data_IF_719753820347
#
_entry.id   IF_719753820347
#
_cell.length_a   1.000
_cell.length_b   1.000
_cell.length_c   1.000
_cell.angle_alpha   90.00
_cell.angle_beta   90.00
_cell.angle_gamma   90.00
#
_symmetry.space_group_name_H-M   'P 1'
#
loop_
_entity.id
_entity.type
_entity.pdbx_description
1 polymer ?
#
# COMPACT_ATOMS: atom_id res chain seq x y z
N UNK A 1 10.97 8.22 -4.08
CA UNK A 1 10.91 9.19 -4.66
C UNK A 1 11.39 10.54 -4.36
N UNK A 2 11.50 11.65 -4.73
CA UNK A 2 12.13 13.40 -4.65
C UNK A 2 10.83 13.56 -3.52
N UNK A 3 11.22 13.71 -2.62
CA UNK A 3 10.37 14.23 -1.27
C UNK A 3 9.83 15.67 -1.79
N UNK A 4 10.42 16.35 -2.52
CA UNK A 4 10.01 17.64 -3.08
C UNK A 4 9.11 17.41 -3.72
N UNK A 5 9.36 17.00 -5.04
CA UNK A 5 8.91 16.79 -6.36
C UNK A 5 7.41 16.14 -5.67
N UNK A 6 7.07 14.87 -5.21
CA UNK A 6 6.66 14.01 -4.14
C UNK A 6 5.26 15.51 -3.59
N UNK A 7 5.76 16.10 -2.74
CA UNK A 7 5.06 16.80 -2.02
C UNK A 7 4.81 17.89 -2.83
N UNK A 8 5.06 18.46 -3.54
CA UNK A 8 4.40 19.49 -4.91
C UNK A 8 3.49 18.79 -5.28
N UNK A 9 3.52 17.46 -6.17
CA UNK A 9 2.75 16.90 -6.52
C UNK A 9 1.43 16.44 -5.82
N UNK A 10 0.97 16.01 -4.76
CA UNK A 10 0.16 15.61 -3.55
C UNK A 10 -0.47 17.26 -3.47
N UNK A 11 0.15 18.09 -3.52
CA UNK A 11 -0.55 19.57 -3.50
C UNK A 11 -1.38 19.60 -4.37
N UNK A 12 -0.72 19.81 -5.45
CA UNK A 12 -0.90 20.19 -6.65
C UNK A 12 -2.64 19.35 -7.06
N UNK A 13 -2.72 17.96 -6.62
CA UNK A 13 -3.25 17.06 -7.06
C UNK A 13 -4.50 17.36 -5.94
N UNK A 14 -4.71 17.69 -5.07
CA UNK A 14 -5.78 18.47 -4.08
C UNK A 14 -5.93 19.70 -4.66
N UNK A 15 -5.54 20.47 -4.97
CA UNK A 15 -6.10 21.91 -5.04
C UNK A 15 -6.28 22.19 -6.64
N UNK A 16 -5.83 21.36 -7.81
CA UNK A 16 -6.57 21.38 -9.00
C UNK A 16 -7.33 20.35 -9.30
N UNK A 17 -7.82 19.00 -8.27
CA UNK A 17 -8.46 18.34 -8.80
C UNK A 17 -9.61 18.85 -9.15
N UNK A 18 -10.59 18.05 -10.27
CA UNK A 18 -11.84 18.98 -10.59
C UNK A 18 -12.85 17.92 -9.53
N UNK A 19 -13.76 18.17 -8.60
CA UNK A 19 -14.77 17.85 -7.42
C UNK A 19 -16.33 17.89 -8.13
N UNK A 20 -16.40 18.88 -9.02
CA UNK A 20 -17.50 18.90 -9.50
C UNK A 20 -18.28 17.42 -9.51
N UNK A 21 -18.13 16.29 -10.05
CA UNK A 21 -18.12 14.75 -9.85
C UNK A 21 -17.89 14.11 -8.95
N UNK A 22 -17.72 14.82 -7.47
CA UNK A 22 -16.98 14.05 -6.23
C UNK A 22 -16.08 13.12 -6.77
N UNK A 23 -15.17 13.03 -7.54
CA UNK A 23 -14.21 12.17 -7.95
C UNK A 23 -12.91 12.96 -7.03
N UNK A 24 -12.35 12.30 -6.22
CA UNK A 24 -10.81 12.43 -5.90
C UNK A 24 -9.68 12.21 -6.43
N UNK A 25 -8.69 13.19 -5.92
CA UNK A 25 -7.16 12.09 -6.52
C UNK A 25 -6.90 11.14 -6.40
N UNK A 26 -6.46 10.09 -7.14
CA UNK A 26 -6.04 9.24 -6.46
C UNK A 26 -4.87 8.76 -6.26
N UNK A 27 -4.29 8.15 -5.75
CA UNK A 27 -3.00 7.72 -5.40
C UNK A 27 -2.93 6.24 -5.39
N UNK A 28 -2.08 5.55 -6.60
CA UNK A 28 -1.67 4.12 -6.73
C UNK A 28 -0.44 3.77 -6.47
N UNK A 29 0.37 3.07 -5.70
CA UNK A 29 1.56 2.29 -5.39
C UNK A 29 1.53 1.54 -5.91
N UNK A 30 2.55 0.94 -7.37
CA UNK A 30 3.15 0.07 -7.78
C UNK A 30 4.09 -0.27 -7.02
N UNK A 31 4.54 -1.63 -7.08
CA UNK A 31 6.06 -2.49 -7.10
C UNK A 31 7.12 -1.25 -7.78
N UNK A 32 7.22 -0.61 -9.05
CA UNK A 32 8.01 -0.25 -9.40
C UNK A 32 8.06 1.74 -9.65
N UNK A 33 6.90 1.76 -9.25
CA UNK A 33 6.65 3.84 -9.11
C UNK A 33 5.35 3.95 -8.63
N UNK A 34 5.02 5.29 -8.89
CA UNK A 34 3.71 5.84 -7.84
C UNK A 34 2.77 6.59 -8.66
N UNK A 35 1.46 6.64 -9.08
CA UNK A 35 0.80 7.19 -9.97
C UNK A 35 0.09 8.34 -8.82
N UNK A 36 0.08 9.41 -9.54
CA UNK A 36 -0.86 10.22 -8.66
C UNK A 36 -2.29 11.03 -10.18
N UNK A 37 -3.32 10.71 -9.97
CA UNK A 37 -4.15 10.72 -10.77
C UNK A 37 -5.35 12.18 -10.33
N UNK A 38 -5.42 13.34 -11.00
CA UNK A 38 -6.18 14.26 -10.52
C UNK A 38 -7.33 14.02 -11.73
N UNK A 39 -9.06 14.51 -11.32
CA UNK A 39 -10.02 14.60 -12.36
C UNK A 39 -9.85 16.17 -12.83
N UNK A 40 -10.27 15.94 -14.41
CA UNK A 40 -10.38 17.40 -14.80
C UNK A 40 -9.46 16.76 -16.05
N UNK A 41 -9.30 17.86 -17.18
CA UNK A 41 -8.49 18.06 -17.96
C UNK A 41 -7.69 19.11 -17.92
N UNK A 42 -6.66 19.67 -18.20
CA UNK A 42 -6.25 21.52 -18.87
C UNK A 42 -7.33 21.86 -19.37
N UNK A 43 -7.41 23.26 -18.53
CA UNK A 43 -8.78 24.10 -19.18
C UNK A 43 -8.70 23.95 -20.46
N UNK A 44 -9.63 23.69 -21.17
CA UNK A 44 -9.81 24.25 -22.50
C UNK A 44 -9.15 25.75 -23.11
N UNK A 45 -8.56 26.19 -24.30
CA UNK A 45 -7.92 27.21 -24.42
C UNK A 45 -6.34 27.32 -23.74
N UNK A 46 -5.48 26.35 -22.68
CA UNK A 46 -4.06 26.43 -22.24
C UNK A 46 -3.83 24.93 -23.26
N UNK A 47 -2.41 25.31 -23.42
CA UNK A 47 -1.68 24.69 -24.02
C UNK A 47 -1.13 23.82 -22.98
N UNK A 48 -0.54 22.62 -23.05
CA UNK A 48 0.21 21.58 -22.27
C UNK A 48 1.82 22.69 -21.65
N UNK A 49 1.98 23.49 -22.93
CA UNK A 49 3.48 24.41 -22.01
C UNK A 49 2.93 25.52 -21.51
N UNK A 50 1.72 25.81 -21.02
CA UNK A 50 1.40 26.56 -19.72
C UNK A 50 1.55 25.97 -18.30
N UNK A 51 0.88 24.60 -18.35
CA UNK A 51 0.93 23.32 -17.79
C UNK A 51 2.56 23.77 -17.35
N UNK A 52 3.62 22.90 -18.29
CA UNK A 52 4.97 23.09 -17.81
C UNK A 52 5.60 23.98 -17.29
N UNK A 53 5.19 25.49 -17.77
CA UNK A 53 5.73 26.94 -17.69
C UNK A 53 5.67 27.73 -16.67
N UNK A 54 4.19 26.52 -15.62
CA UNK A 54 4.25 26.69 -13.96
C UNK A 54 3.06 27.79 -14.79
N UNK A 55 2.52 28.03 -15.41
CA UNK A 55 1.29 28.96 -15.09
C UNK A 55 -0.04 28.11 -14.64
N UNK A 56 0.13 28.79 -12.86
CA UNK A 56 -1.10 28.24 -12.19
C UNK A 56 -2.33 29.06 -12.11
N UNK A 57 -3.29 28.40 -12.39
CA UNK A 57 -4.47 29.02 -12.11
C UNK A 57 -5.25 27.46 -11.20
N UNK A 58 -5.16 27.85 -10.05
CA UNK A 58 -6.08 26.74 -9.42
C UNK A 58 -7.79 26.89 -9.13
N UNK A 59 -8.24 25.61 -9.44
CA UNK A 59 -9.62 25.23 -10.00
C UNK A 59 -10.00 25.41 -8.15
N UNK A 60 -9.85 24.65 -7.40
CA UNK A 60 -10.09 25.44 -5.87
C UNK A 60 -9.29 26.33 -5.20
N UNK A 61 -9.74 27.84 -5.27
CA UNK A 61 -9.07 28.60 -4.54
C UNK A 61 -9.28 28.81 -3.36
N UNK A 62 -10.28 28.01 -2.68
CA UNK A 62 -10.17 28.60 -1.19
C UNK A 62 -9.31 27.36 -0.96
N UNK A 63 -8.98 26.20 -1.56
CA UNK A 63 -8.46 25.42 -1.07
C UNK A 63 -6.57 25.91 -0.82
N UNK A 64 -6.74 26.52 -2.46
CA UNK A 64 -5.45 27.55 -2.25
C UNK A 64 -5.13 28.22 -1.04
N UNK A 65 -6.48 29.06 -0.84
CA UNK A 65 -5.98 29.81 0.32
C UNK A 65 -5.61 29.13 1.52
N UNK A 66 -6.18 28.29 1.98
CA UNK A 66 -5.98 27.34 3.46
C UNK A 66 -4.54 26.68 2.99
N UNK A 67 -4.06 26.22 2.00
CA UNK A 67 -2.81 25.52 2.01
C UNK A 67 -2.09 26.86 2.01
N UNK A 68 -1.88 27.90 1.88
CA UNK A 68 -1.31 29.16 1.54
C UNK A 68 -1.57 29.62 3.00
N UNK A 69 -1.76 29.67 4.15
CA UNK A 69 -2.32 30.35 4.88
C UNK A 69 -1.40 28.80 6.16
N UNK A 70 -1.26 27.80 5.89
CA UNK A 70 -1.03 26.42 6.44
C UNK A 70 0.62 26.93 5.99
N UNK A 71 1.29 27.22 5.31
CA UNK A 71 2.37 27.40 4.59
C UNK A 71 3.11 26.41 3.85
N UNK A 72 1.99 25.64 3.36
CA UNK A 72 2.20 24.55 2.38
C UNK A 72 2.73 24.87 0.89
N UNK A 73 2.23 26.44 0.70
CA UNK A 73 2.11 27.52 -1.10
C UNK A 73 3.07 28.82 -0.80
N UNK A 74 3.57 28.24 -1.32
CA UNK A 74 4.73 30.04 -1.21
C UNK A 74 3.96 30.64 -2.78
N UNK A 75 4.42 30.66 -3.88
CA UNK A 75 4.23 31.33 -4.63
C UNK A 75 3.42 30.79 -5.77
N UNK A 76 2.66 30.72 -6.46
CA UNK A 76 1.60 30.58 -7.53
C UNK A 76 2.61 30.10 -9.15
N UNK A 77 2.53 28.59 -9.23
CA UNK A 77 3.53 28.64 -10.62
C UNK A 77 5.03 28.24 -9.90
N UNK A 78 5.28 28.12 -8.44
CA UNK A 78 6.80 27.43 -8.79
C UNK A 78 6.85 26.12 -8.22
N UNK A 79 5.79 24.97 -7.68
CA UNK A 79 4.94 24.12 -8.26
C UNK A 79 5.52 22.89 -8.77
N UNK A 80 5.22 23.32 -10.63
CA UNK A 80 5.53 22.28 -11.28
C UNK A 80 6.85 22.39 -11.97
N UNK A 81 7.77 23.53 -12.12
CA UNK A 81 8.99 23.77 -12.00
C UNK A 81 9.95 22.57 -10.86
N UNK A 82 9.59 22.43 -10.16
CA UNK A 82 9.90 21.84 -8.61
C UNK A 82 10.29 20.18 -9.16
N UNK A 83 8.93 20.04 -9.48
CA UNK A 83 8.36 18.57 -10.17
C UNK A 83 9.17 18.09 -11.27
N UNK A 84 9.46 19.25 -12.16
CA UNK A 84 10.43 18.70 -13.61
C UNK A 84 11.62 18.71 -13.39
N UNK A 85 12.03 18.99 -12.24
CA UNK A 85 13.63 19.11 -11.75
C UNK A 85 14.31 17.68 -12.02
N UNK A 86 13.33 16.70 -11.08
CA UNK A 86 13.09 15.58 -10.82
C UNK A 86 12.27 14.51 -11.65
N UNK A 87 11.63 14.90 -12.42
CA UNK A 87 10.45 14.04 -13.25
C UNK A 87 10.20 14.70 -14.88
N UNK A 88 10.65 14.53 -15.96
CA UNK A 88 10.63 14.88 -17.10
C UNK A 88 8.67 15.52 -17.56
N UNK A 89 8.88 16.05 -18.18
CA UNK A 89 7.58 16.34 -18.75
C UNK A 89 6.81 15.01 -19.28
N UNK A 90 7.22 13.64 -19.72
CA UNK A 90 6.74 12.72 -20.66
C UNK A 90 6.41 11.72 -19.39
N UNK A 91 6.69 12.16 -17.96
CA UNK A 91 6.03 11.13 -16.55
C UNK A 91 4.46 12.07 -16.77
N UNK A 92 4.11 13.04 -17.17
CA UNK A 92 2.65 13.30 -17.03
C UNK A 92 1.86 12.90 -18.64
N UNK A 93 0.81 12.25 -18.13
CA UNK A 93 -0.62 11.35 -19.46
C UNK A 93 -1.84 12.78 -19.13
N UNK A 94 -2.23 13.18 -20.27
CA UNK A 94 -2.96 13.78 -20.58
C UNK A 94 -3.93 13.39 -21.59
N UNK A 95 -5.24 13.77 -20.47
CA UNK A 95 -6.51 12.74 -20.88
C UNK A 95 -7.58 14.15 -20.89
N UNK A 96 -8.74 13.67 -21.92
CA UNK A 96 -10.14 14.72 -21.37
C UNK A 96 -10.42 14.47 -19.97
N UNK A 97 -10.46 13.92 -19.56
CA UNK A 97 -10.48 13.61 -18.07
C UNK A 97 -10.04 13.59 -16.55
N UNK A 98 -8.91 13.19 -17.26
CA UNK A 98 -7.95 13.17 -16.01
C UNK A 98 -6.35 13.61 -16.49
N UNK A 99 -5.53 14.28 -15.37
CA UNK A 99 -4.08 14.19 -15.70
C UNK A 99 -3.77 13.09 -14.68
N UNK A 100 -2.62 12.66 -14.63
CA UNK A 100 -1.26 11.63 -14.30
C UNK A 100 -0.17 11.87 -14.10
N UNK A 101 0.41 11.81 -13.24
CA UNK A 101 1.97 11.66 -12.79
C UNK A 101 2.16 10.47 -12.39
N UNK A 102 3.28 9.89 -13.44
CA UNK A 102 3.61 8.73 -13.08
C UNK A 102 5.27 9.13 -12.31
N UNK A 103 5.86 8.73 -11.00
CA UNK A 103 6.76 8.80 -10.30
C UNK A 103 7.67 7.30 -10.15
N UNK A 104 8.96 6.90 -11.00
CA UNK A 104 9.51 5.80 -11.27
C UNK A 104 10.21 5.58 -9.57
N UNK A 105 9.82 4.67 -9.20
CA UNK A 105 10.56 4.32 -8.12
C UNK A 105 12.47 4.29 -8.64
N UNK A 106 13.26 4.70 -7.65
CA UNK A 106 14.68 5.13 -8.31
C UNK A 106 14.68 3.00 -7.65
N UNK A 107 15.99 2.77 -8.39
CA UNK A 107 17.04 1.25 -8.70
C UNK A 107 17.37 0.97 -7.51
N UNK A 108 17.73 1.47 -6.51
CA UNK A 108 18.12 1.22 -4.85
C UNK A 108 16.56 1.18 -4.13
N UNK A 109 15.93 1.56 -4.63
CA UNK A 109 14.78 1.26 -3.51
C UNK A 109 13.72 0.50 -4.24
N UNK A 110 13.67 0.23 -5.43
CA UNK A 110 13.23 -0.94 -6.34
C UNK A 110 14.26 -2.54 -5.51
N UNK A 111 15.28 -2.41 -5.35
CA UNK A 111 16.32 -3.31 -4.80
C UNK A 111 15.90 -3.58 -3.60
N UNK A 112 15.92 -2.50 -2.44
CA UNK A 112 15.28 -2.82 -1.39
C UNK A 112 14.13 -3.20 -1.00
N UNK A 113 12.89 -2.71 -1.93
CA UNK A 113 11.83 -3.10 -1.35
C UNK A 113 11.86 -4.33 -1.88
N UNK A 114 12.44 -4.90 -2.80
CA UNK A 114 12.03 -6.09 -3.50
C UNK A 114 12.74 -7.25 -2.52
N UNK A 115 13.90 -6.90 -1.83
CA UNK A 115 14.54 -7.95 -0.88
C UNK A 115 13.61 -7.96 0.50
N UNK A 116 13.26 -6.93 0.59
CA UNK A 116 12.58 -7.07 2.22
C UNK A 116 11.03 -7.40 1.90
N UNK A 117 10.45 -7.36 0.90
CA UNK A 117 9.14 -8.04 0.39
C UNK A 117 9.01 -9.26 0.28
N UNK A 118 10.47 -10.28 -0.48
CA UNK A 118 10.82 -11.42 -0.45
C UNK A 118 11.07 -12.31 0.43
N UNK A 119 11.67 -11.76 1.56
CA UNK A 119 12.13 -12.16 2.62
C UNK A 119 10.93 -12.26 4.01
N UNK A 120 10.05 -11.28 4.12
CA UNK A 120 8.92 -11.28 4.49
C UNK A 120 7.92 -11.92 4.19
N UNK A 121 7.44 -12.39 2.67
CA UNK A 121 6.75 -13.05 2.28
C UNK A 121 7.09 -14.50 2.38
N UNK A 122 8.53 -14.49 2.29
CA UNK A 122 8.92 -16.37 2.17
C UNK A 122 8.71 -17.19 3.76
N UNK A 123 9.21 -16.20 4.64
CA UNK A 123 9.24 -16.35 6.45
C UNK A 123 7.61 -16.99 6.64
N UNK A 124 6.89 -15.49 6.15
CA UNK A 124 5.23 -15.89 6.49
C UNK A 124 4.77 -17.16 5.78
N UNK A 125 5.19 -17.15 4.64
CA UNK A 125 4.35 -18.50 3.84
C UNK A 125 5.31 -20.04 4.60
N UNK A 126 6.48 -20.01 4.90
CA UNK A 126 7.04 -21.24 6.03
C UNK A 126 6.53 -21.20 7.87
N UNK A 127 6.94 -20.30 7.76
CA UNK A 127 5.90 -20.15 9.61
C UNK A 127 4.72 -20.77 9.10
N UNK A 128 3.26 -20.25 8.22
CA UNK A 128 2.01 -20.53 7.97
C UNK A 128 1.94 -22.51 7.86
N UNK A 129 2.89 -22.51 7.30
CA UNK A 129 3.27 -23.78 6.39
C UNK A 129 3.12 -24.84 7.90
N UNK A 130 4.45 -24.02 8.69
CA UNK A 130 4.56 -25.58 9.77
C UNK A 130 3.94 -25.11 11.02
N UNK A 131 3.01 -23.64 11.15
CA UNK A 131 1.81 -24.18 11.75
C UNK A 131 1.04 -24.84 11.43
N UNK A 132 0.40 -24.96 10.28
CA UNK A 132 -0.48 -25.46 9.71
C UNK A 132 -0.33 -26.90 9.81
N UNK A 133 1.02 -27.45 9.87
CA UNK A 133 1.90 -29.03 10.07
C UNK A 133 1.75 -29.59 11.65
N UNK A 134 1.65 -27.77 12.27
CA UNK A 134 1.41 -28.82 13.77
C UNK A 134 0.21 -28.70 14.43
N UNK A 135 -0.89 -27.98 13.72
CA UNK A 135 -1.99 -28.01 13.69
C UNK A 135 -3.03 -29.31 12.99
N UNK A 136 -2.13 -29.48 12.39
CA UNK A 136 -2.84 -31.20 11.45
C UNK A 136 -2.72 -32.36 12.69
N UNK A 137 -1.44 -32.31 13.91
CA UNK A 137 -1.76 -33.27 14.36
C UNK A 137 -2.61 -33.32 15.85
N UNK A 138 -2.80 -32.34 16.78
CA UNK A 138 -4.18 -31.67 17.74
C UNK A 138 -3.56 -30.28 17.54
N UNK A 139 -5.13 -29.42 18.21
CA UNK A 139 -5.31 -28.59 18.62
C UNK A 139 -4.47 -27.93 19.76
N UNK A 140 -3.73 -27.00 19.26
CA UNK A 140 -2.41 -25.96 20.00
C UNK A 140 -2.79 -24.76 20.46
N UNK A 141 -2.95 -24.17 21.80
CA UNK A 141 -2.53 -23.11 21.90
C UNK A 141 -1.44 -22.08 21.23
N UNK A 142 -1.20 -20.68 21.43
CA UNK A 142 -0.56 -20.26 20.93
C UNK A 142 0.85 -20.51 21.67
N UNK A 143 0.87 -20.69 22.89
CA UNK A 143 2.04 -20.72 23.81
C UNK A 143 2.83 -22.51 23.53
N UNK A 144 1.68 -23.01 22.93
CA UNK A 144 1.91 -24.44 22.63
C UNK A 144 2.78 -24.74 21.02
N UNK A 145 1.98 -23.31 20.07
CA UNK A 145 2.52 -23.00 19.13
C UNK A 145 3.99 -22.63 19.29
N UNK A 146 3.57 -21.59 19.87
CA UNK A 146 5.31 -20.36 20.03
C UNK A 146 6.19 -21.37 20.43
N UNK A 147 6.56 -22.46 21.76
CA UNK A 147 7.76 -23.22 22.00
C UNK A 147 7.63 -23.94 20.64
N UNK A 148 6.76 -25.04 20.07
CA UNK A 148 6.92 -26.20 18.76
C UNK A 148 7.59 -25.20 17.71
N UNK A 149 7.81 -23.88 17.36
CA UNK A 149 8.58 -23.27 16.58
C UNK A 149 9.64 -22.68 17.40
N UNK A 150 10.04 -22.76 18.04
CA UNK A 150 11.49 -22.47 18.95
C UNK A 150 11.49 -21.53 19.63
N UNK A 151 10.44 -20.71 19.92
CA UNK A 151 10.25 -19.45 20.87
C UNK A 151 9.74 -19.78 22.07
N UNK A 152 10.18 -18.87 22.96
CA UNK A 152 9.73 -19.05 24.21
C UNK A 152 8.59 -18.59 24.88
N UNK A 153 8.08 -17.77 23.55
CA UNK A 153 6.75 -16.99 23.62
C UNK A 153 6.01 -16.53 22.51
N UNK A 154 5.24 -16.16 22.61
CA UNK A 154 4.35 -15.60 21.33
C UNK A 154 4.88 -14.42 21.02
N UNK A 155 5.32 -14.54 19.78
CA UNK A 155 5.70 -12.93 19.35
C UNK A 155 4.96 -12.19 18.70
N UNK A 156 5.12 -10.93 18.02
CA UNK A 156 4.00 -10.28 17.74
C UNK A 156 3.80 -10.89 16.34
N UNK A 157 4.99 -11.10 15.65
CA UNK A 157 4.32 -11.59 14.20
C UNK A 157 3.97 -12.99 14.07
N UNK A 158 3.99 -13.71 14.84
CA UNK A 158 3.10 -15.21 15.40
C UNK A 158 1.86 -14.69 15.61
N UNK A 159 1.40 -13.70 16.61
CA UNK A 159 -0.04 -12.88 16.64
C UNK A 159 -0.42 -12.67 15.09
N UNK A 160 0.14 -12.12 14.93
CA UNK A 160 -0.87 -11.21 13.31
C UNK A 160 -0.39 -11.89 12.38
N UNK A 161 0.39 -13.56 12.17
CA UNK A 161 0.12 -14.28 11.21
C UNK A 161 -1.41 -15.47 11.75
N UNK A 162 -1.48 -15.59 13.03
CA UNK A 162 -2.39 -16.33 13.46
C UNK A 162 -4.01 -15.66 12.98
N UNK A 163 -3.71 -14.30 13.51
CA UNK A 163 -5.17 -13.45 12.72
C UNK A 163 -5.61 -13.64 11.76
N UNK A 164 -4.12 -13.83 10.49
CA UNK A 164 -4.41 -13.57 8.99
C UNK A 164 -4.62 -14.89 8.87
N UNK A 165 -4.39 -16.01 9.38
CA UNK A 165 -4.94 -17.56 8.93
C UNK A 165 -6.56 -17.57 9.09
N UNK A 166 -7.22 -17.29 10.49
CA UNK A 166 -8.14 -17.39 11.12
C UNK A 166 -9.06 -16.67 9.87
N UNK A 167 -8.20 -15.28 9.78
CA UNK A 167 -9.74 -14.69 8.85
C UNK A 167 -9.87 -14.86 7.38
N UNK A 168 -8.56 -15.78 7.12
CA UNK A 168 -8.60 -17.08 5.67
C UNK A 168 -9.20 -18.21 6.13
N UNK A 169 -9.42 -18.46 6.79
CA UNK A 169 -10.56 -19.36 7.41
C UNK A 169 -9.53 -21.00 7.43
N UNK A 170 -8.28 -20.85 7.45
CA UNK A 170 -7.48 -21.95 7.48
C UNK A 170 -7.29 -22.49 8.79
N UNK A 171 -7.37 -21.28 10.26
CA UNK A 171 -7.54 -22.33 11.29
C UNK A 171 -8.76 -21.69 11.72
N UNK A 172 -9.29 -22.18 12.65
CA UNK A 172 -10.02 -21.86 13.48
C UNK A 172 -10.23 -21.71 15.46
N UNK A 173 -10.79 -21.30 15.69
CA UNK A 173 -10.93 -21.70 17.83
C UNK A 173 -11.72 -23.35 17.58
N UNK A 174 -11.23 -23.30 18.75
CA UNK A 174 -12.06 -24.19 19.24
C UNK A 174 -12.79 -24.28 20.26
N UNK A 175 -13.19 -23.27 20.64
CA UNK A 175 -13.96 -22.22 21.73
C UNK A 175 -14.79 -21.16 21.26
N UNK A 176 -15.84 -21.51 19.93
CA UNK A 176 -15.59 -19.95 18.99
C UNK A 176 -16.49 -19.08 20.00
N UNK A 177 -17.33 -19.23 20.95
CA UNK A 177 -18.61 -18.65 21.53
C UNK A 177 -17.84 -17.94 22.68
N UNK A 178 -16.28 -18.17 22.79
CA UNK A 178 -15.34 -18.06 24.18
C UNK A 178 -14.19 -17.51 23.55
N UNK A 179 -14.21 -16.98 22.27
CA UNK A 179 -12.45 -16.55 22.06
C UNK A 179 -11.22 -16.19 23.11
N UNK A 180 -11.44 -15.36 23.53
CA UNK A 180 -10.68 -15.02 25.00
C UNK A 180 -10.54 -15.86 26.31
N UNK A 181 -11.08 -17.33 26.11
CA UNK A 181 -10.56 -18.27 26.63
C UNK A 181 -9.34 -18.72 27.35
N UNK A 182 -8.86 -18.38 28.66
CA UNK A 182 -7.49 -19.12 28.84
C UNK A 182 -7.28 -20.79 28.52
N UNK A 183 -8.50 -21.36 28.24
CA UNK A 183 -8.31 -22.72 27.57
C UNK A 183 -8.62 -22.58 25.91
N UNK A 184 -8.82 -21.55 25.61
CA UNK A 184 -8.68 -21.47 23.94
C UNK A 184 -7.33 -21.88 23.18
N UNK A 185 -7.64 -22.54 22.00
CA UNK A 185 -7.04 -23.39 21.58
C UNK A 185 -7.34 -23.40 19.88
N UNK A 186 -5.85 -23.46 18.98
CA UNK A 186 -6.30 -23.39 17.67
C UNK A 186 -6.56 -24.48 17.14
N UNK A 187 -7.40 -25.20 15.62
CA UNK A 187 -7.67 -26.32 15.03
C UNK A 187 -7.23 -25.59 13.81
N UNK A 188 -6.80 -26.55 12.51
CA UNK A 188 -7.01 -27.10 11.14
C UNK A 188 -7.57 -27.25 10.46
N UNK A 189 -8.53 -26.12 9.88
CA UNK A 189 -9.64 -25.92 8.78
C UNK A 189 -9.56 -27.05 7.79
N UNK A 190 -10.81 -27.38 6.99
CA UNK A 190 -10.71 -28.65 5.51
C UNK A 190 -9.68 -27.38 4.76
N UNK A 191 -10.07 -25.78 4.83
CA UNK A 191 -9.40 -25.18 3.94
C UNK A 191 -7.90 -25.32 4.19
N UNK A 192 -7.32 -25.20 5.29
CA UNK A 192 -6.19 -25.23 5.61
C UNK A 192 -5.23 -26.33 5.62
N UNK A 193 -6.02 -27.48 5.66
CA UNK A 193 -5.41 -28.66 5.12
C UNK A 193 -5.44 -29.08 3.59
N UNK A 194 -5.97 -28.59 2.65
CA UNK A 194 -6.13 -28.47 1.51
C UNK A 194 -4.84 -27.89 0.74
N UNK A 195 -4.49 -26.38 1.26
CA UNK A 195 -3.71 -25.66 1.00
C UNK A 195 -2.23 -26.65 1.45
N UNK A 196 -2.42 -27.04 2.79
CA UNK A 196 -0.53 -28.07 3.19
C UNK A 196 -0.97 -29.25 1.94
N UNK A 197 -1.76 -29.50 1.26
CA UNK A 197 -1.47 -30.25 0.50
C UNK A 197 -1.26 -30.30 -0.54
N UNK A 198 -1.50 -29.10 -1.30
CA UNK A 198 -1.42 -28.64 -2.74
C UNK A 198 0.10 -27.83 -2.33
N UNK A 199 0.85 -27.56 -1.35
CA UNK A 199 1.95 -27.08 -1.22
C UNK A 199 3.34 -28.02 -0.59
N UNK A 200 2.48 -29.22 -0.93
CA UNK A 200 3.56 -30.48 -0.61
C UNK A 200 3.60 -31.21 -1.75
N UNK A 201 2.46 -31.00 -2.65
CA UNK A 201 2.75 -31.70 -4.18
C UNK A 201 3.36 -30.92 -5.02
N UNK A 202 4.03 -29.25 -4.82
CA UNK A 202 4.81 -28.45 -5.47
C UNK A 202 6.11 -28.33 -5.08
N UNK A 203 6.42 -29.88 -4.28
CA UNK A 203 8.28 -29.22 -3.72
C UNK A 203 8.80 -31.00 -3.49
N UNK A 204 7.81 -31.44 -4.57
CA UNK A 204 8.59 -33.07 -4.36
C UNK A 204 8.72 -33.20 -6.06
#
# INVERSE_FOLDING_TARGET
>A
WNPVALREAVINAIIHNDYSTELVPKFEIFSDRLEITSAGAIHSGREQEDFFAGYSMPRNKTLMRVFKDLGMVEYLGSGMPRILKAYPRKAFTFSAHFIRLTMPMSEEAQTKSGVESGVESGVESEMALQIMHLLAASPLSKAEIARAIGKKKPTRYLNDLMKKLLEAGQVSYTLPDKPNSRLQQYRLTEKGRSLRQSNRAENE
#
